data_IF_722740439253
#
_entry.id   IF_722740439253
#
_cell.length_a   1.000
_cell.length_b   1.000
_cell.length_c   1.000
_cell.angle_alpha   90.00
_cell.angle_beta   90.00
_cell.angle_gamma   90.00
#
_symmetry.space_group_name_H-M   'P 1'
#
loop_
_entity.id
_entity.type
_entity.pdbx_description
1 polymer ?
#
# COMPACT_ATOMS: atom_id res chain seq x y z
N UNK A 1 1.92 -19.80 3.38
CA UNK A 1 0.65 -18.74 4.31
C UNK A 1 1.28 -17.27 3.01
N UNK A 2 0.36 -16.50 2.92
CA UNK A 2 0.64 -15.37 2.38
C UNK A 2 0.99 -14.12 3.46
N UNK A 3 2.11 -14.07 3.42
CA UNK A 3 2.31 -12.94 4.90
C UNK A 3 1.83 -11.57 4.47
N UNK A 4 1.59 -10.50 4.89
CA UNK A 4 0.80 -8.95 4.94
C UNK A 4 -0.60 -9.37 3.82
N UNK A 5 -0.98 -10.51 3.99
CA UNK A 5 -2.43 -11.01 3.03
C UNK A 5 -3.81 -9.83 3.72
N UNK A 6 -3.73 -10.28 5.26
CA UNK A 6 -4.68 -9.74 6.05
C UNK A 6 -3.93 -9.06 6.78
N UNK A 7 -4.33 -7.93 6.80
CA UNK A 7 -4.45 -6.77 8.19
C UNK A 7 -5.56 -6.96 8.74
N UNK A 8 -5.51 -7.21 10.24
CA UNK A 8 -6.63 -6.87 11.36
C UNK A 8 -7.38 -5.89 11.26
N UNK A 9 -6.15 -4.88 11.20
CA UNK A 9 -6.68 -3.44 11.20
C UNK A 9 -7.67 -2.74 10.11
N UNK A 10 -6.72 -2.96 8.92
CA UNK A 10 -7.92 -2.72 7.92
C UNK A 10 -9.20 -3.67 7.83
N UNK A 11 -9.29 -4.73 8.10
CA UNK A 11 -10.67 -5.44 8.38
C UNK A 11 -11.37 -4.74 9.41
N UNK A 12 -10.90 -4.07 10.91
CA UNK A 12 -11.93 -3.22 10.95
C UNK A 12 -12.12 -2.45 10.74
N UNK A 13 -10.92 -1.57 10.16
CA UNK A 13 -11.84 -0.06 9.48
C UNK A 13 -13.01 -0.39 8.31
N UNK A 14 -12.29 -1.26 7.82
CA UNK A 14 -13.86 -1.83 6.87
C UNK A 14 -14.95 -2.73 7.06
N UNK A 15 -15.23 -3.31 8.16
CA UNK A 15 -16.23 -3.67 9.17
C UNK A 15 -16.64 -2.24 8.95
N UNK A 16 -16.07 -1.39 9.65
CA UNK A 16 -16.56 0.03 10.72
C UNK A 16 -17.38 0.88 9.11
N UNK A 17 -16.80 0.77 8.45
CA UNK A 17 -17.48 1.63 7.57
C UNK A 17 -18.20 1.27 6.59
N UNK A 18 -18.75 -0.50 6.67
CA UNK A 18 -19.93 -0.92 6.21
C UNK A 18 -21.18 -0.55 6.84
N UNK A 19 -20.97 -1.47 8.33
CA UNK A 19 -22.23 -0.84 9.20
C UNK A 19 -21.89 0.97 9.36
N UNK A 20 -21.14 1.14 9.24
CA UNK A 20 -21.81 3.22 8.90
C UNK A 20 -22.57 3.51 8.03
N UNK A 21 -22.32 2.74 6.94
CA UNK A 21 -22.36 3.43 5.25
C UNK A 21 -23.72 2.62 4.48
N UNK A 22 -23.98 1.77 5.35
CA UNK A 22 -24.95 0.88 4.16
C UNK A 22 -26.44 -0.02 5.54
N UNK A 23 -26.90 0.57 5.65
CA UNK A 23 -28.26 0.71 6.16
C UNK A 23 -29.09 -0.50 6.05
N UNK A 24 -29.10 -1.44 7.10
CA UNK A 24 -30.32 -2.84 6.62
C UNK A 24 -31.46 -2.68 5.61
N UNK A 25 -32.26 -1.17 5.95
CA UNK A 25 -33.51 -1.01 5.65
C UNK A 25 -33.34 -1.47 3.79
N UNK A 26 -32.03 -1.04 3.40
CA UNK A 26 -31.71 -0.42 2.03
C UNK A 26 -31.69 -2.11 1.61
N UNK A 27 -30.92 -2.61 2.23
CA UNK A 27 -30.47 -4.23 2.08
C UNK A 27 -32.17 -5.50 2.17
N UNK A 28 -32.92 -5.01 2.81
CA UNK A 28 -34.07 -5.66 3.23
C UNK A 28 -34.85 -5.00 2.08
N UNK A 29 -35.16 -3.87 1.62
CA UNK A 29 -35.79 -3.37 0.48
C UNK A 29 -35.36 -4.21 -1.05
N UNK A 30 -33.93 -4.21 -1.09
CA UNK A 30 -33.42 -4.88 -2.36
C UNK A 30 -34.12 -6.37 -2.09
N UNK A 31 -34.03 -7.38 -1.08
CA UNK A 31 -34.62 -8.41 -1.19
C UNK A 31 -36.03 -8.75 -1.30
N UNK A 32 -36.79 -7.50 -0.87
CA UNK A 32 -38.48 -7.48 -1.20
C UNK A 32 -38.03 -7.05 -2.33
N UNK A 33 -37.27 -6.61 -3.69
CA UNK A 33 -37.20 -6.48 -5.01
C UNK A 33 -36.88 -7.54 -5.50
N UNK A 34 -36.57 -9.00 -4.73
CA UNK A 34 -36.16 -9.54 -5.21
C UNK A 34 -34.77 -10.16 -6.03
N UNK A 35 -33.70 -9.08 -5.52
CA UNK A 35 -32.62 -8.73 -5.61
C UNK A 35 -31.69 -10.24 -5.15
N UNK A 36 -30.84 -11.03 -5.70
CA UNK A 36 -29.80 -12.03 -5.65
C UNK A 36 -29.11 -11.28 -4.27
N UNK A 37 -28.45 -11.98 -3.44
CA UNK A 37 -27.33 -11.81 -2.74
C UNK A 37 -26.00 -11.00 -3.54
N UNK A 38 -25.74 -11.87 -4.76
CA UNK A 38 -24.72 -11.24 -5.38
C UNK A 38 -24.97 -10.06 -6.30
N UNK A 39 -26.41 -9.64 -6.44
CA UNK A 39 -27.04 -8.35 -7.30
C UNK A 39 -26.56 -7.23 -6.37
N UNK A 40 -27.06 -7.38 -4.89
CA UNK A 40 -26.93 -7.12 -3.84
C UNK A 40 -25.17 -6.34 -3.52
N UNK A 41 -24.63 -7.54 -3.34
CA UNK A 41 -23.25 -7.13 -3.35
C UNK A 41 -22.55 -6.41 -4.61
N UNK A 42 -23.25 -6.48 -6.10
CA UNK A 42 -22.03 -5.34 -6.50
C UNK A 42 -23.01 -4.37 -7.08
N UNK A 43 -24.25 -4.18 -6.92
CA UNK A 43 -24.70 -3.19 -6.92
C UNK A 43 -25.27 -2.52 -6.10
N UNK A 44 -25.02 -2.52 -5.09
CA UNK A 44 -25.56 -1.90 -3.68
C UNK A 44 -24.22 -1.73 -2.83
N UNK A 45 -23.27 -2.87 -2.36
CA UNK A 45 -22.47 -3.24 -1.38
C UNK A 45 -20.81 -2.24 -1.74
N UNK A 46 -20.60 -2.85 -3.43
CA UNK A 46 -19.85 -2.42 -3.80
C UNK A 46 -19.60 -0.86 -4.44
N UNK A 47 -20.79 -0.45 -5.16
CA UNK A 47 -20.25 1.33 -5.45
C UNK A 47 -20.07 2.03 -3.69
N UNK A 48 -20.94 1.90 -3.01
CA UNK A 48 -21.52 2.63 -1.33
C UNK A 48 -20.11 2.22 -0.84
N UNK A 49 -19.56 1.33 -1.03
CA UNK A 49 -17.74 0.67 -0.27
C UNK A 49 -17.04 1.64 -0.93
N UNK A 50 -16.89 2.08 -2.18
CA UNK A 50 -16.07 2.97 -3.21
C UNK A 50 -14.58 3.55 -2.29
N UNK A 51 -15.27 4.40 -1.43
CA UNK A 51 -14.31 5.21 -0.24
C UNK A 51 -13.58 4.25 0.37
N UNK A 52 -14.15 3.45 1.23
CA UNK A 52 -12.99 2.59 2.34
C UNK A 52 -12.68 1.40 1.38
N UNK A 53 -12.83 1.13 0.57
CA UNK A 53 -11.97 0.23 -0.62
C UNK A 53 -10.36 0.82 -1.14
N UNK A 54 -10.94 2.34 -1.49
CA UNK A 54 -10.04 2.91 -2.14
C UNK A 54 -8.82 3.28 -0.84
N UNK A 55 -9.07 3.83 0.48
CA UNK A 55 -8.32 3.85 1.57
C UNK A 55 -7.73 2.62 1.92
N UNK A 56 -8.09 1.17 2.10
CA UNK A 56 -7.70 0.01 2.38
C UNK A 56 -6.49 -0.44 1.16
N UNK A 57 -7.15 -0.13 -0.03
CA UNK A 57 -6.36 -0.56 -1.11
C UNK A 57 -5.13 0.22 -0.85
N UNK A 58 -5.26 1.61 -0.59
CA UNK A 58 -4.05 2.42 -0.32
C UNK A 58 -2.85 1.67 0.39
N UNK A 59 -3.60 1.77 2.01
CA UNK A 59 -2.75 0.81 2.85
C UNK A 59 -1.91 -0.41 1.87
N UNK A 60 -2.34 -0.79 1.73
CA UNK A 60 -1.52 -2.47 1.15
C UNK A 60 -0.94 -1.99 0.20
N UNK A 61 -0.74 -0.84 -0.71
CA UNK A 61 -0.22 -1.02 -1.51
C UNK A 61 1.40 -0.24 -1.21
N UNK A 62 0.58 0.67 -0.19
CA UNK A 62 1.92 1.64 0.17
C UNK A 62 2.58 0.45 1.21
N UNK A 63 2.06 -0.79 1.80
CA UNK A 63 2.58 -1.73 2.54
C UNK A 63 4.06 -2.06 2.06
N UNK A 64 3.05 -2.75 0.59
CA UNK A 64 3.72 -3.41 -0.19
C UNK A 64 4.89 -2.80 -1.05
N UNK A 65 4.93 -1.81 -1.60
CA UNK A 65 5.82 -0.59 -1.76
C UNK A 65 7.10 -0.68 -1.00
N UNK A 66 6.52 -0.73 0.55
CA UNK A 66 7.81 -0.50 1.64
C UNK A 66 8.12 -1.83 2.34
N UNK A 67 7.42 -2.57 1.55
CA UNK A 67 8.03 -4.23 2.15
C UNK A 67 9.86 -4.62 1.82
N UNK A 68 10.70 -4.43 3.30
CA UNK A 68 11.71 -4.70 2.96
C UNK A 68 11.83 -6.62 3.87
N UNK A 69 11.54 -6.70 5.19
CA UNK A 69 11.54 -7.51 5.97
C UNK A 69 11.52 -9.14 5.35
N UNK A 70 10.08 -8.81 5.11
CA UNK A 70 9.90 -10.28 4.75
C UNK A 70 10.46 -10.75 3.53
N UNK A 71 11.13 -10.03 2.50
CA UNK A 71 11.42 -9.91 1.22
C UNK A 71 12.97 -10.51 1.59
N UNK A 72 13.46 -9.74 2.64
CA UNK A 72 15.20 -10.26 3.44
C UNK A 72 14.88 -11.80 3.74
N UNK A 73 13.72 -11.99 4.22
CA UNK A 73 13.30 -13.17 5.23
C UNK A 73 13.36 -14.20 3.85
N UNK A 74 12.25 -14.22 2.98
CA UNK A 74 11.93 -15.06 1.68
C UNK A 74 12.65 -15.30 0.85
N UNK A 75 13.67 -14.20 0.30
CA UNK A 75 14.41 -14.38 -0.87
C UNK A 75 15.93 -14.48 -0.54
N UNK A 76 16.08 -14.93 -0.37
CA UNK A 76 17.56 -15.55 -0.08
C UNK A 76 18.48 -15.41 -1.38
N UNK A 77 18.06 -16.46 -2.50
CA UNK A 77 18.83 -16.63 -3.49
C UNK A 77 18.75 -16.16 -4.60
N UNK A 78 17.00 -16.06 -4.90
CA UNK A 78 16.57 -15.48 -6.56
C UNK A 78 16.71 -13.85 -6.66
N UNK A 79 17.97 -13.57 -7.04
CA UNK A 79 18.10 -12.05 -7.46
C UNK A 79 16.82 -11.34 -8.06
N UNK A 80 16.36 -11.98 -9.24
CA UNK A 80 15.64 -10.97 -10.00
C UNK A 80 14.32 -11.06 -9.38
N UNK A 81 13.71 -11.58 -8.29
CA UNK A 81 12.45 -11.59 -7.65
C UNK A 81 12.69 -10.52 -6.46
N UNK A 82 14.15 -10.31 -6.53
CA UNK A 82 13.90 -9.04 -5.10
C UNK A 82 13.08 -7.58 -5.80
N UNK A 83 12.07 -7.08 -4.23
CA UNK A 83 11.50 -5.71 -4.89
C UNK A 83 12.63 -4.75 -4.54
N UNK A 84 12.33 -3.41 -4.99
CA UNK A 84 12.76 -2.43 -5.12
C UNK A 84 13.56 -2.35 -3.66
N UNK A 85 12.71 -2.03 -2.73
CA UNK A 85 13.34 -2.09 -1.08
C UNK A 85 14.08 -2.87 -1.05
N UNK A 86 14.64 -4.12 -1.11
CA UNK A 86 15.39 -5.27 -0.57
C UNK A 86 16.51 -4.93 -1.59
N UNK A 87 16.70 -4.93 -2.90
CA UNK A 87 17.64 -3.98 -3.79
C UNK A 87 18.59 -2.71 -3.38
N UNK A 88 17.57 -2.10 -3.10
CA UNK A 88 18.63 -0.98 -2.15
C UNK A 88 19.27 -1.21 -1.27
N UNK A 89 18.46 -1.95 -0.05
CA UNK A 89 19.04 -2.23 0.88
C UNK A 89 20.47 -2.68 0.53
N UNK A 90 20.73 -4.07 0.02
CA UNK A 90 21.86 -4.49 -0.69
C UNK A 90 23.03 -3.79 -1.06
N UNK A 91 22.51 -2.57 -1.96
CA UNK A 91 22.82 -1.76 -3.02
C UNK A 91 23.95 -1.22 -1.53
N UNK A 92 23.17 -0.61 -0.55
CA UNK A 92 23.92 0.48 0.42
C UNK A 92 24.53 -0.16 1.24
N UNK A 93 23.99 -1.56 1.88
CA UNK A 93 25.07 -2.25 2.52
C UNK A 93 26.66 -2.76 1.53
N UNK A 94 26.32 -3.14 0.78
CA UNK A 94 27.71 -2.83 -0.52
C UNK A 94 28.48 -1.81 -0.37
N UNK A 95 27.75 -0.88 -1.05
CA UNK A 95 28.56 0.74 -1.12
C UNK A 95 29.31 0.58 0.51
N UNK A 96 28.85 0.44 1.80
CA UNK A 96 29.43 0.76 2.97
C UNK A 96 30.61 -0.06 2.93
N UNK A 97 30.07 -1.22 3.00
CA UNK A 97 31.84 -2.27 3.15
C UNK A 97 32.79 -1.77 1.89
N UNK A 98 32.58 -1.25 0.72
CA UNK A 98 33.35 -0.85 -0.50
C UNK A 98 33.95 0.09 -0.03
N UNK A 99 33.63 0.98 0.89
CA UNK A 99 34.31 2.11 1.80
C UNK A 99 35.18 1.89 3.02
N UNK A 100 34.65 1.06 3.65
CA UNK A 100 35.80 0.55 4.80
C UNK A 100 37.09 -0.35 3.64
N UNK A 101 36.81 -1.20 2.67
CA UNK A 101 38.01 -1.41 2.43
C UNK A 101 38.39 -0.55 1.39
N UNK A 102 38.27 0.76 0.77
CA UNK A 102 38.78 1.52 0.68
C UNK A 102 39.69 2.48 0.85
N UNK A 103 39.57 2.29 2.33
CA UNK A 103 40.38 2.81 3.34
C UNK A 103 41.37 2.05 3.87
N UNK A 104 41.50 0.98 3.44
CA UNK A 104 42.79 -0.01 3.35
C UNK A 104 43.33 -0.06 1.74
N UNK A 105 43.16 0.86 0.97
CA UNK A 105 43.89 1.16 0.01
C UNK A 105 43.67 0.37 -1.25
N UNK A 106 42.90 -0.54 -1.55
CA UNK A 106 42.47 -0.88 -2.55
C UNK A 106 41.13 -0.89 -3.63
N UNK A 107 40.31 0.17 -3.29
CA UNK A 107 39.34 0.36 -4.15
C UNK A 107 39.04 2.45 -4.68
N UNK A 108 37.79 2.03 -5.94
CA UNK A 108 37.19 3.49 -6.41
C UNK A 108 36.44 3.63 -5.07
N UNK A 109 36.27 5.37 -4.66
CA UNK A 109 35.52 5.87 -3.90
C UNK A 109 34.22 6.06 -4.73
N UNK A 110 33.24 4.99 -4.47
CA UNK A 110 32.09 4.94 -4.48
C UNK A 110 31.27 6.21 -3.15
N UNK A 111 30.89 7.00 -3.37
CA UNK A 111 30.03 8.14 -2.18
C UNK A 111 29.10 7.69 -1.56
N UNK A 112 29.30 6.59 -0.46
CA UNK A 112 28.21 5.68 -0.18
C UNK A 112 27.00 6.76 0.05
N UNK A 113 27.28 8.29 0.42
CA UNK A 113 25.61 9.06 1.07
C UNK A 113 25.12 9.46 -0.30
N UNK A 114 25.72 9.97 -1.48
CA UNK A 114 24.76 10.10 -3.20
C UNK A 114 24.36 8.73 -2.81
N UNK A 115 24.91 7.98 -3.10
CA UNK A 115 24.08 6.18 -3.51
C UNK A 115 22.55 6.57 -2.25
N UNK A 116 23.04 6.40 -1.32
CA UNK A 116 21.69 6.89 -0.16
C UNK A 116 20.66 7.40 -0.38
N UNK A 117 21.14 8.75 -0.69
CA UNK A 117 20.59 9.80 -1.48
C UNK A 117 19.67 9.28 -2.44
N UNK A 118 20.12 9.05 -3.86
CA UNK A 118 19.54 8.54 -4.83
C UNK A 118 18.64 7.75 -4.26
N UNK A 119 18.77 6.13 -3.49
CA UNK A 119 18.11 5.55 -3.35
C UNK A 119 16.57 6.04 -2.60
N UNK A 120 17.17 6.96 -1.91
CA UNK A 120 15.79 7.77 -1.16
C UNK A 120 14.71 8.36 -2.22
N UNK A 121 15.36 9.53 -3.31
CA UNK A 121 14.92 9.98 -4.20
C UNK A 121 13.62 9.13 -5.20
N UNK A 122 14.24 7.54 -5.99
CA UNK A 122 13.76 6.66 -6.49
C UNK A 122 12.55 6.23 -5.81
N UNK A 123 13.05 5.76 -4.25
CA UNK A 123 11.93 4.87 -3.75
C UNK A 123 10.60 6.26 -3.40
N UNK A 124 10.84 7.60 -3.30
CA UNK A 124 9.97 8.68 -2.93
C UNK A 124 8.77 8.99 -4.19
N UNK A 125 9.52 8.95 -5.12
CA UNK A 125 9.55 10.17 -6.35
C UNK A 125 8.13 9.29 -7.10
N UNK A 126 8.00 7.58 -6.97
CA UNK A 126 6.69 7.08 -7.57
C UNK A 126 5.36 7.34 -6.59
N UNK A 127 5.77 7.19 -4.93
CA UNK A 127 4.70 7.36 -4.04
C UNK A 127 4.26 8.98 -4.42
N UNK A 128 5.09 10.06 -4.14
CA UNK A 128 4.55 11.60 -4.96
C UNK A 128 3.81 11.40 -6.44
N UNK A 129 3.98 10.73 -6.99
CA UNK A 129 3.38 10.67 -8.27
C UNK A 129 2.00 10.20 -7.92
N UNK A 130 2.03 9.23 -7.41
CA UNK A 130 0.19 8.58 -7.76
C UNK A 130 -0.50 9.33 -6.05
N UNK A 131 0.07 9.68 -5.10
CA UNK A 131 -0.50 10.57 -4.05
C UNK A 131 -1.78 11.64 -4.66
N UNK A 132 -1.83 12.78 -5.80
CA UNK A 132 -2.51 13.44 -6.19
C UNK A 132 -4.37 12.24 -6.69
N UNK A 133 -3.95 11.42 -7.15
CA UNK A 133 -4.78 10.32 -7.64
C UNK A 133 -5.71 10.06 -6.59
N UNK A 134 -4.67 9.57 -5.54
CA UNK A 134 -5.14 8.74 -4.43
C UNK A 134 -6.34 10.24 -3.72
N UNK A 135 -5.59 11.54 -3.37
CA UNK A 135 -6.15 12.84 -2.80
C UNK A 135 -7.52 12.72 -3.16
N UNK A 136 -8.18 12.54 -4.70
CA UNK A 136 -9.17 13.13 -5.00
C UNK A 136 -10.07 11.95 -4.45
N UNK A 137 -10.07 10.88 -3.55
CA UNK A 137 -10.77 9.60 -3.24
C UNK A 137 -10.94 10.21 -1.72
N UNK A 138 -10.29 10.71 -1.20
CA UNK A 138 -9.90 11.72 0.48
C UNK A 138 -10.82 12.52 0.35
N UNK A 139 -10.74 13.24 -0.53
CA UNK A 139 -11.77 14.57 -0.97
C UNK A 139 -12.89 14.25 -0.93
N UNK A 140 -13.26 13.29 -2.09
CA UNK A 140 -14.73 13.06 -2.08
C UNK A 140 -15.60 12.87 -1.40
N UNK A 141 -14.85 11.76 -0.23
CA UNK A 141 -15.70 11.03 0.84
C UNK A 141 -15.79 12.24 2.18
N UNK A 142 -14.38 12.89 2.04
CA UNK A 142 -15.28 14.14 3.45
C UNK A 142 -16.11 15.02 2.73
N UNK A 143 -16.40 15.68 1.49
CA UNK A 143 -17.51 16.19 1.19
C UNK A 143 -18.59 15.53 0.81
N UNK A 144 -18.95 14.69 0.67
CA UNK A 144 -20.34 13.54 1.30
C UNK A 144 -20.68 13.80 2.77
N UNK A 145 -19.97 13.55 3.37
CA UNK A 145 -20.29 13.50 4.80
C UNK A 145 -20.22 15.05 5.29
N UNK A 146 -19.82 15.96 4.71
CA UNK A 146 -19.69 17.73 5.01
C UNK A 146 -21.29 17.89 4.94
N UNK A 147 -22.37 17.19 3.82
CA UNK A 147 -23.49 18.37 2.96
C UNK A 147 -24.66 17.46 3.77
N UNK A 148 -24.58 16.65 5.06
CA UNK A 148 -25.38 16.02 6.26
C UNK A 148 -24.93 16.44 7.25
N UNK A 149 -24.72 17.89 7.46
CA UNK A 149 -24.44 18.98 8.68
C UNK A 149 -25.34 19.89 8.32
#
# INVERSE_FOLDING_TARGET
ILPLAFSPYNLLIMKTSFQTSISDSLIESAVIDGASQFRILRSIVLPLSKPILATVTLFYAVGRWNAYQDALFYIKQNINIRPLQLKLYYLIATSTEAVNAAMEGTAQYTNPEVLKAACIIFTTVPIICVYPFIQKYFVKGTMVGAVKG
#
